data_IF_571360093153
#
_entry.id   IF_571360093153
#
_cell.length_a   1.000
_cell.length_b   1.000
_cell.length_c   1.000
_cell.angle_alpha   90.00
_cell.angle_beta   90.00
_cell.angle_gamma   90.00
#
_symmetry.space_group_name_H-M   'P 1'
#
loop_
_entity.id
_entity.type
_entity.pdbx_description
1 polymer ?
#
# COMPACT_ATOMS: atom_id res chain seq x y z
N UNK A 1 -3.24 -14.21 21.95
CA UNK A 1 -2.82 -12.87 20.53
C UNK A 1 -3.68 -11.90 20.93
N UNK A 2 -3.51 -11.04 20.50
CA UNK A 2 -4.01 -9.76 20.58
C UNK A 2 -4.28 -9.48 19.20
N UNK A 3 -5.73 -9.66 19.20
CA UNK A 3 -6.07 -8.72 17.80
C UNK A 3 -5.55 -7.51 17.52
N UNK A 4 -4.09 -6.82 17.13
CA UNK A 4 -4.00 -5.73 16.53
C UNK A 4 -4.44 -4.87 15.55
N UNK A 5 -5.14 -4.20 16.26
CA UNK A 5 -5.52 -3.87 15.17
C UNK A 5 -4.25 -2.64 13.57
N UNK A 6 -4.45 -3.20 12.34
CA UNK A 6 -3.22 -2.95 11.42
C UNK A 6 -2.65 -1.65 11.72
N UNK A 7 -1.39 -1.15 11.52
CA UNK A 7 -0.60 0.11 12.09
C UNK A 7 -0.64 0.70 10.58
N UNK A 8 -0.74 2.46 9.96
CA UNK A 8 0.41 3.16 8.82
C UNK A 8 1.27 2.05 8.29
N UNK A 9 2.46 1.63 9.34
CA UNK A 9 3.57 0.82 8.70
C UNK A 9 3.10 -0.57 8.39
N UNK A 10 2.35 -0.90 9.10
CA UNK A 10 2.18 -2.52 8.85
C UNK A 10 1.64 -2.54 7.29
N UNK A 11 0.71 -1.76 6.86
CA UNK A 11 -0.01 -1.60 5.59
C UNK A 11 1.43 -0.83 4.70
N UNK A 12 2.16 0.06 5.31
CA UNK A 12 3.31 0.44 4.11
C UNK A 12 3.90 -0.58 3.51
N UNK A 13 4.25 -1.48 5.12
CA UNK A 13 5.26 -2.50 4.35
C UNK A 13 5.04 -3.60 3.50
N UNK A 14 3.44 -4.14 4.14
CA UNK A 14 2.56 -5.08 3.17
C UNK A 14 2.76 -4.80 1.48
N UNK A 15 2.68 -2.94 1.29
CA UNK A 15 2.66 -2.77 -0.48
C UNK A 15 3.84 -2.42 -0.70
N UNK A 16 4.85 -2.21 -0.03
CA UNK A 16 6.70 -2.58 -0.26
C UNK A 16 6.55 -3.75 -1.24
N UNK A 17 6.03 -4.83 -0.10
CA UNK A 17 6.92 -5.75 -0.28
C UNK A 17 6.02 -6.60 -1.23
N UNK A 18 4.94 -6.67 -1.89
CA UNK A 18 4.13 -6.57 -2.93
C UNK A 18 4.23 -6.09 -4.30
N UNK A 19 4.90 -4.66 -4.12
CA UNK A 19 5.41 -4.14 -5.23
C UNK A 19 7.02 -4.50 -5.13
N UNK A 20 7.33 -4.38 -4.76
CA UNK A 20 9.24 -5.70 -4.87
C UNK A 20 8.63 -6.91 -5.73
N UNK A 21 8.25 -7.66 -4.97
CA UNK A 21 7.56 -8.81 -5.42
C UNK A 21 7.28 -8.68 -7.12
N UNK A 22 6.57 -7.65 -7.05
CA UNK A 22 5.73 -7.74 -8.58
C UNK A 22 7.01 -7.54 -9.65
N UNK A 23 7.38 -6.44 -9.44
CA UNK A 23 9.02 -6.00 -9.78
C UNK A 23 9.45 -7.34 -10.41
N UNK A 24 10.17 -8.25 -9.16
CA UNK A 24 10.86 -9.55 -9.76
C UNK A 24 10.24 -10.29 -10.43
N UNK A 25 8.52 -10.37 -9.99
CA UNK A 25 8.47 -11.23 -11.11
C UNK A 25 7.67 -10.74 -12.79
N UNK A 26 8.45 -9.61 -13.04
CA UNK A 26 8.37 -9.20 -14.05
C UNK A 26 9.81 -8.63 -14.61
N UNK A 27 10.54 -9.38 -13.93
CA UNK A 27 12.22 -9.25 -14.40
C UNK A 27 12.88 -8.63 -14.12
N UNK A 28 12.68 -7.59 -13.10
CA UNK A 28 13.43 -6.54 -12.83
C UNK A 28 14.69 -7.53 -11.26
N UNK A 29 15.38 -6.90 -11.26
CA UNK A 29 16.96 -7.07 -10.34
C UNK A 29 16.78 -7.05 -9.25
N UNK A 30 17.20 -7.40 -7.89
CA UNK A 30 16.65 -7.33 -6.96
C UNK A 30 16.96 -5.64 -6.23
N UNK A 31 18.02 -5.53 -6.43
CA UNK A 31 18.30 -3.96 -6.51
C UNK A 31 16.88 -3.14 -6.87
N UNK A 32 16.54 -3.18 -7.95
CA UNK A 32 15.47 -2.34 -8.68
C UNK A 32 14.26 -2.68 -8.35
N UNK A 33 13.85 -3.63 -7.71
CA UNK A 33 13.04 -4.12 -6.75
C UNK A 33 12.54 -3.77 -5.56
N UNK A 34 13.87 -4.06 -4.75
CA UNK A 34 13.82 -3.20 -3.36
C UNK A 34 13.77 -1.84 -3.35
N UNK A 35 14.26 -1.43 -4.34
CA UNK A 35 14.28 0.34 -4.65
C UNK A 35 12.61 0.76 -5.01
N UNK A 36 11.98 -0.06 -5.90
CA UNK A 36 10.37 0.43 -6.30
C UNK A 36 9.64 -0.03 -4.94
N UNK A 37 9.64 -1.40 -4.10
CA UNK A 37 9.14 -1.35 -2.86
C UNK A 37 9.36 -0.13 -2.04
N UNK A 38 10.74 0.52 -1.95
CA UNK A 38 11.11 1.41 -1.27
C UNK A 38 10.35 2.60 -1.46
N UNK A 39 10.07 2.92 -2.63
CA UNK A 39 9.40 4.31 -3.57
C UNK A 39 7.93 4.21 -2.85
N UNK A 40 7.31 2.94 -2.87
CA UNK A 40 5.56 2.65 -2.80
C UNK A 40 5.69 2.98 -1.22
N UNK A 41 6.56 2.05 -0.30
CA UNK A 41 6.55 2.57 1.08
C UNK A 41 6.51 4.20 1.68
N UNK A 42 7.56 4.42 1.10
CA UNK A 42 7.32 6.20 1.27
C UNK A 42 6.20 6.83 0.73
N UNK A 43 5.57 6.74 -0.66
CA UNK A 43 4.37 7.06 -0.90
C UNK A 43 3.09 6.77 0.00
N UNK A 44 2.75 5.55 0.27
CA UNK A 44 2.16 5.22 1.37
C UNK A 44 2.10 5.83 2.78
N UNK A 45 3.45 6.01 3.13
CA UNK A 45 3.22 6.41 4.42
C UNK A 45 3.01 7.94 4.68
N UNK A 46 2.84 8.73 2.93
CA UNK A 46 2.95 10.31 2.51
C UNK A 46 1.44 10.43 2.89
N UNK A 47 0.78 9.40 1.80
CA UNK A 47 -0.50 9.65 0.65
C UNK A 47 -1.29 9.36 1.53
N UNK A 48 -1.21 7.85 2.60
CA UNK A 48 -2.68 7.25 3.28
C UNK A 48 -3.04 7.64 4.34
N UNK A 49 -4.71 7.87 4.08
CA UNK A 49 -5.06 8.65 5.08
C UNK A 49 -6.09 6.81 5.93
N UNK A 50 -5.60 6.41 7.43
CA UNK A 50 -6.01 5.40 7.39
C UNK A 50 -7.04 6.16 8.42
N UNK A 51 -8.34 5.30 8.63
CA UNK A 51 -9.59 5.23 9.11
C UNK A 51 -9.68 4.06 10.22
N UNK A 52 -9.53 4.48 11.46
CA UNK A 52 -9.49 3.52 13.05
C UNK A 52 -10.78 2.93 13.20
N UNK A 53 -11.22 1.56 13.42
CA UNK A 53 -12.09 1.23 14.00
C UNK A 53 -11.10 0.34 15.33
N UNK A 54 -12.42 -0.26 15.45
CA UNK A 54 -11.96 -1.35 16.79
C UNK A 54 -10.93 -2.19 16.51
N UNK A 55 -11.65 -3.08 15.83
CA UNK A 55 -10.66 -4.44 15.38
C UNK A 55 -10.07 -4.35 14.20
N UNK A 56 -10.33 -3.15 13.08
CA UNK A 56 -10.39 -3.25 11.83
C UNK A 56 -9.64 -1.71 11.32
N UNK A 57 -8.73 -1.49 10.11
CA UNK A 57 -8.94 -0.21 9.75
C UNK A 57 -9.42 -0.39 8.08
N UNK A 58 -9.73 0.91 7.84
CA UNK A 58 -9.53 1.10 6.17
C UNK A 58 -8.45 2.27 6.12
N UNK A 59 -8.02 2.33 5.09
CA UNK A 59 -6.79 2.48 4.35
C UNK A 59 -7.37 3.57 2.64
N UNK A 60 -7.35 4.58 2.66
CA UNK A 60 -7.15 5.61 1.62
C UNK A 60 -6.33 5.58 0.70
N UNK A 61 -5.83 5.41 -0.14
CA UNK A 61 -4.39 5.88 -0.73
C UNK A 61 -5.00 6.89 -2.02
N UNK A 62 -4.77 8.31 -2.00
CA UNK A 62 -5.30 9.22 -2.95
C UNK A 62 -4.24 8.72 -4.03
N UNK A 63 -4.58 8.74 -5.04
CA UNK A 63 -3.99 8.57 -6.59
C UNK A 63 -3.68 9.13 -7.37
N UNK A 64 -4.12 10.67 -7.08
CA UNK A 64 -4.32 12.15 -7.81
C UNK A 64 -3.18 12.42 -7.95
N UNK A 65 -2.01 12.06 -7.93
CA UNK A 65 -0.59 12.40 -8.10
C UNK A 65 -0.10 11.76 -9.20
N UNK A 66 -0.86 10.42 -9.50
CA UNK A 66 -0.15 9.38 -10.75
C UNK A 66 -0.77 9.89 -11.51
N UNK A 67 -2.47 10.24 -11.26
CA UNK A 67 -3.27 10.80 -12.64
C UNK A 67 -2.74 12.26 -13.18
N UNK A 68 -2.13 12.76 -12.06
CA UNK A 68 -1.58 14.16 -12.90
C UNK A 68 -0.10 13.95 -13.58
N UNK A 69 0.22 12.53 -13.73
CA UNK A 69 1.61 12.32 -14.09
C UNK A 69 1.23 11.61 -15.23
N UNK A 70 -0.24 11.36 -15.64
CA UNK A 70 -0.58 10.65 -17.00
C UNK A 70 -1.31 9.60 -17.14
N UNK A 71 -1.30 9.10 -15.62
CA UNK A 71 -2.03 7.85 -15.57
C UNK A 71 -3.86 8.41 -15.34
N UNK A 72 -4.26 8.95 -16.09
CA UNK A 72 -5.60 9.56 -16.08
C UNK A 72 -6.66 8.48 -15.60
N UNK A 73 -5.73 7.31 -15.92
CA UNK A 73 -7.43 5.72 -15.64
C UNK A 73 -7.63 5.40 -13.72
N UNK A 74 -5.99 5.97 -13.33
CA UNK A 74 -6.06 4.84 -11.83
C UNK A 74 -6.99 5.70 -10.81
N UNK A 75 -7.71 4.54 -10.47
CA UNK A 75 -9.10 5.00 -9.36
C UNK A 75 -8.12 5.04 -8.01
N UNK A 76 -8.66 5.57 -6.99
CA UNK A 76 -8.42 5.87 -5.51
C UNK A 76 -8.37 4.22 -4.97
N UNK A 77 -7.50 3.92 -4.45
CA UNK A 77 -7.18 2.51 -3.55
C UNK A 77 -7.71 2.52 -2.43
N UNK A 78 -8.50 2.01 -1.69
CA UNK A 78 -9.44 1.26 -1.09
C UNK A 78 -9.43 0.22 -0.57
N UNK A 79 -8.50 0.37 0.70
CA UNK A 79 -7.95 -1.13 1.38
C UNK A 79 -8.39 -0.98 2.86
N UNK A 80 -9.48 -2.72 3.16
CA UNK A 80 -9.75 -2.79 4.13
C UNK A 80 -8.47 -4.03 4.96
N UNK A 81 -8.27 -3.59 6.32
CA UNK A 81 -6.79 -4.15 7.31
C UNK A 81 -7.68 -5.50 8.40
N UNK A 82 -7.40 -5.93 8.11
CA UNK A 82 -8.01 -6.96 9.58
C UNK A 82 -6.93 -7.85 9.91
N UNK A 83 -6.90 -7.81 11.49
CA UNK A 83 -5.68 -7.77 11.61
C UNK A 83 -4.62 -7.78 10.93
N UNK A 84 -3.94 -8.78 9.93
CA UNK A 84 -2.52 -9.15 9.25
C UNK A 84 -3.11 -9.25 8.17
N UNK A 85 -3.91 -8.98 7.81
CA UNK A 85 -4.80 -9.01 6.54
C UNK A 85 -5.24 -7.57 5.82
N UNK A 86 -4.85 -7.36 4.65
CA UNK A 86 -5.28 -6.38 3.64
C UNK A 86 -5.87 -6.47 2.31
N UNK A 87 -6.99 -6.21 2.22
CA UNK A 87 -8.51 -6.33 1.20
C UNK A 87 -8.60 -5.41 0.30
N UNK A 88 -7.86 -5.29 -0.49
CA UNK A 88 -8.56 -4.07 -1.90
C UNK A 88 -9.93 -3.82 -1.66
N UNK A 89 -10.66 -2.98 -1.70
CA UNK A 89 -12.07 -2.77 -1.41
C UNK A 89 -12.39 -2.20 -2.97
N UNK A 90 -11.53 -1.54 -3.70
CA UNK A 90 -11.34 -1.63 -4.89
C UNK A 90 -10.33 -1.16 -5.41
#
# INVERSE_FOLDING_TARGET
MYATNPTTSNFSSFVADRISEKAREEGAKEDLSNLAGGIASMYVKKNVQRTNYYVTSTYFLDMSLFRDFGRKDLEDIFVLGIFNFFLPLN
#
